data_IF_160711041367
#
_entry.id   IF_160711041367
#
_cell.length_a   1.000
_cell.length_b   1.000
_cell.length_c   1.000
_cell.angle_alpha   90.00
_cell.angle_beta   90.00
_cell.angle_gamma   90.00
#
_symmetry.space_group_name_H-M   'P 1'
#
loop_
_entity.id
_entity.type
_entity.pdbx_description
1 polymer ?
#
# COMPACT_ATOMS: atom_id res chain seq x y z
N UNK A 1 -1.51 -21.85 13.99
CA UNK A 1 -2.13 -20.08 14.55
C UNK A 1 -1.18 -19.45 12.95
N UNK A 2 0.13 -19.31 12.45
CA UNK A 2 0.91 -18.16 11.89
C UNK A 2 0.42 -18.27 10.62
N UNK A 3 -0.33 -19.41 9.91
CA UNK A 3 -1.05 -19.42 8.80
C UNK A 3 -2.13 -19.07 8.67
N UNK A 4 -3.18 -18.67 9.82
CA UNK A 4 -4.30 -18.05 10.12
C UNK A 4 -3.93 -16.62 9.60
N UNK A 5 -2.88 -15.95 10.24
CA UNK A 5 -2.16 -14.28 10.35
C UNK A 5 -1.56 -14.39 8.78
N UNK A 6 -1.03 -15.16 8.48
CA UNK A 6 -0.48 -15.10 6.61
C UNK A 6 -1.57 -14.47 6.17
N UNK A 7 -2.67 -15.75 5.73
CA UNK A 7 -4.11 -15.46 5.00
C UNK A 7 -4.74 -14.00 5.62
N UNK A 8 -4.82 -13.67 6.83
CA UNK A 8 -5.36 -12.22 7.06
C UNK A 8 -4.52 -11.21 6.75
N UNK A 9 -3.40 -11.53 6.51
CA UNK A 9 -2.53 -10.20 5.92
C UNK A 9 -2.37 -10.43 4.35
N UNK A 10 -2.65 -11.26 3.71
CA UNK A 10 -2.81 -11.58 2.28
C UNK A 10 -4.60 -10.97 1.81
N UNK A 11 -5.55 -11.19 2.53
CA UNK A 11 -6.67 -10.68 2.21
C UNK A 11 -6.32 -8.70 3.08
N UNK A 12 -5.52 -8.60 3.92
CA UNK A 12 -5.59 -7.01 3.96
C UNK A 12 -4.91 -5.99 2.80
N UNK A 13 -4.18 -7.38 2.25
CA UNK A 13 -2.98 -6.84 1.17
C UNK A 13 -4.14 -6.73 -0.09
N UNK A 14 -4.68 -8.01 -0.81
CA UNK A 14 -5.73 -7.66 -1.34
C UNK A 14 -7.26 -6.76 -1.36
N UNK A 15 -7.41 -6.20 -0.49
CA UNK A 15 -8.09 -5.04 0.30
C UNK A 15 -7.71 -3.61 0.04
N UNK A 16 -6.65 -3.97 0.06
CA UNK A 16 -5.69 -1.78 -0.11
C UNK A 16 -5.24 -2.40 -1.73
N UNK A 17 -5.40 -3.09 -2.64
CA UNK A 17 -5.15 -2.66 -3.74
C UNK A 17 -6.26 -1.91 -4.85
N UNK A 18 -7.60 -2.14 -4.63
CA UNK A 18 -8.43 -1.52 -5.17
C UNK A 18 -8.68 -0.25 -5.06
N UNK A 19 -8.65 0.05 -3.86
CA UNK A 19 -8.97 1.52 -3.22
C UNK A 19 -7.60 2.45 -3.48
N UNK A 20 -6.21 1.65 -3.95
CA UNK A 20 -5.44 2.43 -4.41
C UNK A 20 -5.11 2.68 -5.89
N UNK A 21 -5.85 1.41 -6.65
CA UNK A 21 -6.07 1.75 -8.17
C UNK A 21 -7.35 2.88 -8.62
N UNK A 22 -8.13 3.05 -7.36
CA UNK A 22 -9.21 3.66 -7.48
C UNK A 22 -8.97 5.39 -7.54
N UNK A 23 -7.41 5.68 -5.95
CA UNK A 23 -6.68 7.11 -6.01
C UNK A 23 -5.63 7.10 -7.31
N UNK A 24 -4.91 6.44 -7.88
CA UNK A 24 -4.42 6.17 -8.97
C UNK A 24 -5.33 7.00 -9.77
N UNK A 25 -6.23 6.12 -9.81
CA UNK A 25 -7.50 6.65 -11.28
C UNK A 25 -8.01 8.53 -10.57
N UNK A 26 -8.14 8.32 -9.73
CA UNK A 26 -8.19 10.24 -9.56
C UNK A 26 -7.40 10.79 -9.67
N UNK A 27 -6.28 10.72 -9.30
CA UNK A 27 -4.97 11.75 -9.51
C UNK A 27 -4.52 11.89 -11.20
N UNK A 28 -4.80 10.56 -12.07
CA UNK A 28 -5.13 10.87 -13.38
C UNK A 28 -5.82 11.54 -13.97
N UNK A 29 -6.94 12.08 -13.42
CA UNK A 29 -8.25 12.68 -14.04
C UNK A 29 -7.42 13.84 -13.34
N UNK A 30 -7.15 14.08 -11.93
CA UNK A 30 -7.14 15.41 -11.84
C UNK A 30 -6.54 16.29 -12.39
N UNK A 31 -7.08 17.60 -12.75
CA UNK A 31 -6.72 18.51 -13.45
C UNK A 31 -6.23 19.79 -12.24
N UNK A 32 -6.57 19.65 -11.39
CA UNK A 32 -6.24 20.81 -10.38
C UNK A 32 -5.18 20.82 -9.93
N UNK A 33 -4.24 19.55 -9.68
CA UNK A 33 -3.02 19.37 -9.21
C UNK A 33 -2.16 20.71 -9.77
N UNK A 34 -1.70 21.44 -9.50
CA UNK A 34 -0.29 21.92 -10.24
C UNK A 34 1.17 20.70 -10.15
N UNK A 35 1.88 20.54 -11.39
CA UNK A 35 2.73 19.49 -11.65
C UNK A 35 3.59 18.87 -11.26
N UNK A 36 4.28 19.73 -10.03
CA UNK A 36 5.05 19.30 -9.23
C UNK A 36 4.26 18.75 -7.88
N UNK A 37 3.31 18.97 -7.27
CA UNK A 37 2.63 17.55 -6.39
C UNK A 37 2.20 16.57 -6.95
N UNK A 38 1.20 17.04 -8.49
CA UNK A 38 1.12 15.79 -9.34
C UNK A 38 2.47 14.26 -9.48
N UNK A 39 3.60 15.18 -9.49
CA UNK A 39 4.49 14.22 -9.79
C UNK A 39 4.91 13.32 -8.36
N UNK A 40 4.88 14.58 -7.41
CA UNK A 40 4.76 14.07 -5.48
C UNK A 40 3.87 12.90 -5.38
N UNK A 41 2.57 13.31 -5.56
CA UNK A 41 1.14 12.39 -5.04
C UNK A 41 1.60 11.18 -6.16
N UNK A 42 1.97 11.09 -7.20
CA UNK A 42 2.08 9.85 -7.89
C UNK A 42 3.47 8.60 -7.92
N UNK A 43 4.85 9.66 -6.57
CA UNK A 43 5.44 8.59 -6.47
C UNK A 43 5.02 8.40 -5.18
N UNK A 44 4.39 8.63 -4.12
CA UNK A 44 3.98 8.26 -2.81
C UNK A 44 2.86 7.06 -3.37
N UNK A 45 1.79 7.06 -4.28
CA UNK A 45 0.99 6.35 -4.74
C UNK A 45 1.94 4.76 -5.16
N UNK A 46 3.13 4.86 -6.36
CA UNK A 46 3.54 4.09 -6.77
C UNK A 46 4.80 3.52 -5.68
N UNK A 47 5.17 3.96 -4.63
CA UNK A 47 6.01 3.63 -3.56
C UNK A 47 4.99 2.76 -2.92
N UNK A 48 4.19 3.17 -2.29
CA UNK A 48 2.69 2.54 -1.51
C UNK A 48 2.04 1.29 -2.40
N UNK A 49 2.48 1.05 -3.52
CA UNK A 49 2.03 -0.01 -4.53
C UNK A 49 3.24 -1.07 -4.07
N UNK A 50 4.19 -0.62 -4.14
CA UNK A 50 5.45 -1.06 -4.42
C UNK A 50 5.38 -1.86 -2.99
N UNK A 51 5.29 -1.50 -1.86
CA UNK A 51 5.42 -1.73 -0.41
C UNK A 51 4.23 -2.86 -0.38
N UNK A 52 3.01 -2.53 -0.80
CA UNK A 52 2.33 -3.74 -0.55
C UNK A 52 2.51 -5.44 -1.35
N UNK A 53 2.93 -4.93 -2.59
CA UNK A 53 3.77 -6.05 -3.30
C UNK A 53 4.56 -6.91 -2.91
N UNK A 54 5.96 -5.98 -2.21
CA UNK A 54 6.68 -6.61 -1.77
C UNK A 54 6.41 -6.95 -0.48
N UNK A 55 5.50 -6.29 0.66
CA UNK A 55 4.88 -6.97 1.02
C UNK A 55 4.03 -8.41 1.20
N UNK A 56 3.03 -8.12 0.25
CA UNK A 56 2.63 -9.62 -0.52
C UNK A 56 3.52 -10.54 -0.55
N UNK A 57 4.56 -10.71 -1.48
CA UNK A 57 5.31 -11.31 -1.81
C UNK A 57 6.20 -12.17 -0.66
N UNK A 58 6.53 -11.53 0.07
CA UNK A 58 6.96 -12.23 1.74
C UNK A 58 5.95 -12.81 2.64
N UNK A 59 4.62 -12.73 2.21
CA UNK A 59 3.85 -13.30 2.94
C UNK A 59 3.76 -14.96 2.01
N UNK A 60 3.48 -14.48 0.84
CA UNK A 60 3.52 -15.45 -0.11
C UNK A 60 4.61 -16.65 -0.01
N UNK A 61 5.97 -15.89 0.00
CA UNK A 61 6.92 -16.79 0.24
C UNK A 61 7.27 -17.36 1.68
N UNK A 62 6.75 -16.93 2.62
CA UNK A 62 6.20 -17.55 3.72
C UNK A 62 5.39 -18.66 3.63
N UNK A 63 4.39 -18.35 3.23
CA UNK A 63 3.12 -19.86 2.75
C UNK A 63 3.98 -20.70 1.95
N UNK A 64 4.56 -20.62 0.90
CA UNK A 64 5.12 -21.38 0.01
C UNK A 64 6.61 -22.49 0.49
N UNK A 65 6.93 -21.68 1.38
CA UNK A 65 8.08 -22.38 2.37
C UNK A 65 7.96 -23.38 3.49
N UNK A 66 6.59 -23.14 4.10
CA UNK A 66 6.31 -24.28 4.81
C UNK A 66 7.07 -24.15 6.13
N UNK A 67 8.07 -22.92 5.89
CA UNK A 67 9.04 -22.57 7.39
C UNK A 67 8.44 -21.65 8.44
N UNK A 68 8.61 -22.25 9.34
CA UNK A 68 7.84 -21.34 10.73
C UNK A 68 9.10 -20.10 11.30
N UNK A 69 9.07 -19.13 10.18
CA UNK A 69 10.04 -18.13 10.14
C UNK A 69 9.45 -17.47 10.55
N UNK A 70 9.01 -16.65 11.87
CA UNK A 70 8.08 -15.72 12.54
C UNK A 70 9.15 -14.24 12.21
N UNK A 71 10.34 -14.35 11.52
CA UNK A 71 11.13 -13.71 10.96
C UNK A 71 10.84 -12.76 9.38
N UNK A 72 9.71 -13.53 8.81
CA UNK A 72 9.47 -13.78 7.37
C UNK A 72 8.14 -12.74 7.47
N UNK A 73 7.16 -13.42 8.30
CA UNK A 73 6.02 -12.46 8.93
C UNK A 73 6.12 -11.49 9.54
N UNK A 74 6.90 -10.93 10.34
CA UNK A 74 7.65 -10.16 11.44
C UNK A 74 8.18 -9.29 10.29
N UNK A 75 8.36 -9.14 8.99
CA UNK A 75 9.33 -7.81 7.86
C UNK A 75 8.13 -8.01 7.16
N UNK A 76 7.29 -9.30 6.58
CA UNK A 76 5.88 -8.74 6.16
C UNK A 76 5.12 -7.44 6.65
N UNK A 77 4.75 -7.89 7.66
CA UNK A 77 3.87 -6.89 9.08
C UNK A 77 4.81 -5.32 8.64
N UNK A 78 5.95 -5.74 8.91
CA UNK A 78 6.71 -4.12 8.87
C UNK A 78 6.71 -3.77 7.54
N UNK A 79 6.67 -3.85 6.46
CA UNK A 79 7.03 -3.66 5.11
C UNK A 79 5.43 -2.70 4.86
N UNK A 80 4.27 -4.08 5.43
CA UNK A 80 2.77 -3.44 5.08
C UNK A 80 2.39 -1.87 6.04
N UNK A 81 2.81 -2.05 7.35
CA UNK A 81 2.75 -1.14 8.01
C UNK A 81 3.66 0.36 7.09
N UNK A 82 5.23 -0.18 6.82
CA UNK A 82 5.93 1.16 6.17
C UNK A 82 4.98 1.50 4.63
N UNK A 83 4.22 0.41 4.27
CA UNK A 83 3.54 0.61 2.90
C UNK A 83 2.22 1.80 3.15
N UNK A 84 2.00 1.72 4.32
CA UNK A 84 0.07 2.36 4.95
C UNK A 84 1.26 3.75 5.08
N UNK A 85 2.34 4.46 5.62
CA UNK A 85 2.23 5.69 5.28
C UNK A 85 2.62 6.55 4.33
N UNK A 86 3.15 6.04 3.12
CA UNK A 86 3.29 7.19 2.05
C UNK A 86 1.38 7.09 1.35
N UNK A 87 0.85 5.58 1.82
CA UNK A 87 -1.30 6.09 1.58
C UNK A 87 -1.37 7.05 2.54
N UNK A 88 -1.30 6.86 3.52
CA UNK A 88 -2.05 8.08 4.12
C UNK A 88 -1.74 8.99 4.06
N UNK A 89 -0.45 9.47 3.92
CA UNK A 89 0.34 10.39 3.02
C UNK A 89 -0.50 11.23 1.79
N UNK A 90 -0.77 10.14 1.35
CA UNK A 90 -1.27 10.48 -0.22
C UNK A 90 -2.95 10.99 -0.23
N UNK A 91 -3.47 10.19 0.79
CA UNK A 91 -4.79 10.05 1.27
C UNK A 91 -5.04 11.69 1.49
N UNK A 92 -4.53 11.91 2.86
CA UNK A 92 -4.50 13.06 3.07
C UNK A 92 -4.00 14.72 2.51
N UNK A 93 -3.29 14.42 1.99
CA UNK A 93 -2.93 15.29 0.35
C UNK A 93 -4.09 15.88 -0.50
N UNK A 94 -4.46 14.34 -1.03
CA UNK A 94 -5.79 14.41 -1.80
C UNK A 94 -7.25 15.34 -0.90
N UNK A 95 -7.56 14.99 0.21
CA UNK A 95 -8.54 15.45 1.12
C UNK A 95 -8.63 16.87 1.34
N UNK A 96 -7.31 17.30 1.51
CA UNK A 96 -6.79 18.71 1.71
C UNK A 96 -7.21 19.58 0.23
N UNK A 97 -6.98 18.79 -0.66
CA UNK A 97 -7.45 19.66 -1.87
C UNK A 97 -8.76 19.66 -2.29
N UNK A 98 -9.65 18.93 -1.83
CA UNK A 98 -10.91 18.47 -1.75
C UNK A 98 -11.62 19.41 -1.16
N UNK A 99 -11.13 19.67 -0.22
CA UNK A 99 -11.77 20.86 0.69
C UNK A 99 -11.31 22.16 0.90
N UNK A 100 -10.27 22.31 -1.09
CA UNK A 100 -9.66 23.64 -0.41
C UNK A 100 -10.55 24.19 -1.91
N UNK A 101 -11.64 23.96 -2.53
CA UNK A 101 -12.20 23.99 -3.37
C UNK A 101 -13.56 24.28 -2.84
#
# INVERSE_FOLDING_TARGET
MDTAVAATLLQLIALAIPPVAVLLQMLRNSEHLGDPWRVFCFGLALSSVCFYLASGLAVLRFLSTALGAPLLLRGASGLLLLGLAPFAVFVVVLFREDIAD
#
